data_IF_474024474119
#
_entry.id   IF_474024474119
#
_cell.length_a   1.000
_cell.length_b   1.000
_cell.length_c   1.000
_cell.angle_alpha   90.00
_cell.angle_beta   90.00
_cell.angle_gamma   90.00
#
_symmetry.space_group_name_H-M   'P 1'
#
loop_
_entity.id
_entity.type
_entity.pdbx_description
1 polymer ?
#
# COMPACT_ATOMS: atom_id res chain seq x y z
N UNK A 1 -8.66 23.37 -3.72
CA UNK A 1 -8.43 22.56 -2.51
C UNK A 1 -9.42 21.22 -2.41
N UNK A 2 -8.94 20.02 -2.49
CA UNK A 2 -9.49 18.84 -2.03
C UNK A 2 -10.09 18.90 -0.34
N UNK A 3 -11.02 18.36 -0.45
CA UNK A 3 -11.38 17.23 1.11
C UNK A 3 -10.56 16.84 1.88
N UNK A 4 -10.34 16.87 2.74
CA UNK A 4 -9.28 15.64 3.86
C UNK A 4 -10.29 14.98 5.03
N UNK A 5 -9.11 14.05 4.62
CA UNK A 5 -9.65 12.87 5.86
C UNK A 5 -8.48 12.78 6.94
N UNK A 6 -8.77 12.86 7.81
CA UNK A 6 -7.83 12.30 9.21
C UNK A 6 -8.36 11.45 10.55
N UNK A 7 -6.99 10.73 10.06
CA UNK A 7 -6.70 9.07 10.90
C UNK A 7 -5.56 9.33 12.11
N UNK A 8 -6.46 8.29 13.18
CA UNK A 8 -4.94 9.16 14.54
C UNK A 8 -4.61 7.66 14.45
N UNK A 9 -2.99 7.23 14.33
CA UNK A 9 -1.87 6.40 14.88
C UNK A 9 -1.14 6.35 15.82
N UNK A 10 -1.07 5.26 16.54
CA UNK A 10 -0.09 5.58 17.54
C UNK A 10 1.32 5.96 17.21
N UNK A 11 1.88 5.11 15.90
CA UNK A 11 2.91 5.12 15.32
C UNK A 11 3.10 6.16 14.04
N UNK A 12 3.82 7.41 14.29
CA UNK A 12 3.19 8.15 13.09
C UNK A 12 4.09 7.79 11.78
N UNK A 13 5.34 6.15 11.59
CA UNK A 13 5.93 5.95 10.83
C UNK A 13 5.21 4.78 10.01
N UNK A 14 4.08 4.14 10.96
CA UNK A 14 3.43 3.09 10.31
C UNK A 14 2.13 3.28 10.86
N UNK A 15 1.44 2.71 9.79
CA UNK A 15 -0.20 2.30 10.19
C UNK A 15 -0.91 1.31 9.73
N UNK A 16 -1.84 0.76 10.46
CA UNK A 16 -2.95 -0.19 9.97
C UNK A 16 -3.77 0.13 9.45
N UNK A 17 -4.56 -0.09 8.47
CA UNK A 17 -5.99 0.89 7.91
C UNK A 17 -6.25 -0.18 7.57
N UNK A 18 -7.94 -0.14 7.08
CA UNK A 18 -8.93 -1.01 6.20
C UNK A 18 -8.94 -0.24 4.91
N UNK A 19 -8.83 -1.26 4.11
CA UNK A 19 -9.01 0.03 2.38
C UNK A 19 -10.01 -1.87 1.83
N UNK A 20 -9.92 -1.15 0.41
CA UNK A 20 -11.30 -1.60 -0.40
C UNK A 20 -10.46 -1.77 -1.96
N UNK A 21 -10.25 -3.48 -2.26
CA UNK A 21 -10.24 -3.31 -3.81
C UNK A 21 -11.43 -3.94 -4.40
N UNK A 22 -11.76 -3.06 -5.57
CA UNK A 22 -13.13 -3.86 -5.65
C UNK A 22 -14.40 -4.35 -5.07
N UNK A 23 -14.33 -3.42 -4.22
CA UNK A 23 -15.76 -3.61 -3.37
C UNK A 23 -15.01 -4.69 -2.02
N UNK A 24 -14.09 -5.53 -1.84
CA UNK A 24 -13.52 -6.06 -1.33
C UNK A 24 -12.71 -5.69 0.35
N UNK A 25 -12.98 -5.70 0.87
CA UNK A 25 -12.87 -4.72 2.27
C UNK A 25 -11.24 -5.65 2.53
N UNK A 26 -9.86 -5.22 2.90
CA UNK A 26 -8.82 -5.65 2.79
C UNK A 26 -8.18 -5.21 4.10
N UNK A 27 -8.66 -6.02 5.70
CA UNK A 27 -8.41 -5.17 6.86
C UNK A 27 -7.43 -4.96 7.48
N UNK A 28 -6.32 -5.61 6.77
CA UNK A 28 -5.13 -5.75 7.15
C UNK A 28 -4.11 -4.90 6.86
N UNK A 29 -4.14 -3.60 5.79
CA UNK A 29 -3.52 -2.82 5.30
C UNK A 29 -2.56 -1.74 5.87
N UNK A 30 -1.12 -2.43 5.63
CA UNK A 30 -0.16 -1.26 6.25
C UNK A 30 0.59 -0.19 5.48
N UNK A 31 0.01 0.76 6.06
CA UNK A 31 1.13 2.23 5.18
C UNK A 31 2.23 2.46 6.00
N UNK A 32 3.23 2.52 5.56
CA UNK A 32 4.72 2.18 5.66
C UNK A 32 5.57 3.40 5.41
N UNK A 33 5.70 4.64 5.96
CA UNK A 33 6.75 5.41 5.30
C UNK A 33 8.27 5.10 5.08
N UNK A 34 8.77 3.81 5.88
CA UNK A 34 9.87 3.20 5.84
C UNK A 34 9.93 2.28 4.15
N UNK A 35 8.53 2.08 3.52
CA UNK A 35 8.60 1.60 2.04
C UNK A 35 8.60 2.40 1.17
N UNK A 36 10.15 1.77 -0.19
CA UNK A 36 9.76 2.58 -1.02
C UNK A 36 9.31 2.03 -2.22
N UNK A 37 8.65 1.20 -2.08
CA UNK A 37 7.30 0.55 -3.37
C UNK A 37 5.98 0.44 -2.71
N UNK A 38 4.56 -0.03 -3.18
CA UNK A 38 3.69 -0.67 -2.87
C UNK A 38 3.59 -1.84 -3.13
N UNK A 39 3.69 -2.94 -2.00
CA UNK A 39 3.23 -4.43 -1.95
C UNK A 39 1.80 -4.78 -2.03
N UNK A 40 1.53 -6.11 -2.98
CA UNK A 40 0.63 -7.10 -2.65
C UNK A 40 0.98 -8.15 -2.82
N UNK A 41 0.63 -9.24 -1.14
CA UNK A 41 1.13 -10.29 -2.01
C UNK A 41 -0.13 -11.51 -3.00
N UNK A 42 0.78 -12.00 -3.20
CA UNK A 42 0.47 -12.68 -4.28
C UNK A 42 -1.03 -13.74 -3.95
N UNK A 43 -1.31 -14.32 -2.43
CA UNK A 43 -2.57 -14.72 -2.43
C UNK A 43 -3.56 -13.88 -2.43
N UNK A 44 -3.50 -12.23 -1.83
CA UNK A 44 -4.03 -11.38 -2.02
C UNK A 44 -4.81 -10.90 -3.90
N UNK A 45 -3.65 -11.25 -4.11
CA UNK A 45 -3.82 -10.99 -5.91
C UNK A 45 -5.07 -11.71 -6.60
N UNK A 46 -4.67 -12.88 -6.09
CA UNK A 46 -5.62 -14.31 -6.54
C UNK A 46 -7.00 -13.92 -6.02
N UNK A 47 -6.93 -13.65 -4.59
CA UNK A 47 -8.26 -13.32 -3.59
C UNK A 47 -9.06 -12.39 -4.59
N UNK A 48 -8.77 -11.55 -4.91
CA UNK A 48 -9.29 -9.86 -5.23
C UNK A 48 -9.36 -10.59 -6.90
N UNK A 49 -9.02 -11.52 -7.55
CA UNK A 49 -9.34 -11.90 -9.13
C UNK A 49 -8.00 -10.81 -9.95
N UNK A 50 -7.09 -10.19 -9.90
CA UNK A 50 -6.39 -9.52 -10.56
C UNK A 50 -5.70 -10.52 -11.67
N UNK A 51 -5.77 -10.11 -12.78
CA UNK A 51 -5.25 -11.24 -13.66
C UNK A 51 -4.04 -10.66 -14.77
N UNK A 52 -3.85 -9.01 -14.51
CA UNK A 52 -2.91 -8.57 -15.61
C UNK A 52 -1.44 -8.07 -14.73
N UNK A 53 -1.28 -8.93 -14.24
CA UNK A 53 0.70 -9.20 -13.56
C UNK A 53 1.63 -9.33 -15.13
N UNK A 54 2.10 -7.65 -14.76
CA UNK A 54 2.93 -7.69 -16.27
C UNK A 54 4.53 -7.78 -15.73
N UNK A 55 5.22 -8.12 -16.52
CA UNK A 55 6.94 -8.76 -16.26
C UNK A 55 7.46 -7.38 -15.83
N UNK A 56 8.57 -7.71 -14.84
CA UNK A 56 9.48 -7.12 -14.72
C UNK A 56 10.53 -7.24 -14.32
N UNK A 57 11.69 -6.80 -14.56
CA UNK A 57 13.02 -7.39 -14.37
C UNK A 57 13.75 -6.73 -12.93
N UNK A 58 12.99 -5.99 -12.80
CA UNK A 58 13.38 -5.56 -11.49
C UNK A 58 13.67 -6.82 -10.17
N UNK A 59 14.26 -6.77 -8.96
CA UNK A 59 14.87 -7.18 -7.54
C UNK A 59 14.33 -5.70 -6.90
N UNK A 60 14.11 -6.91 -5.99
CA UNK A 60 13.52 -5.68 -4.92
C UNK A 60 14.69 -6.32 -3.30
N UNK A 61 15.06 -5.49 -2.58
CA UNK A 61 16.19 -5.75 -1.53
C UNK A 61 15.01 -5.38 -0.45
N UNK A 62 14.84 -6.33 0.69
CA UNK A 62 13.65 -6.05 1.56
C UNK A 62 14.48 -5.26 3.19
N UNK A 63 13.91 -5.33 4.06
CA UNK A 63 14.09 -4.69 4.97
C UNK A 63 15.38 -5.16 5.49
N UNK A 64 15.11 -6.91 5.37
CA UNK A 64 16.53 -7.51 6.32
C UNK A 64 17.11 -8.08 4.80
N UNK A 65 18.00 -6.95 4.54
CA UNK A 65 18.83 -7.27 3.36
C UNK A 65 18.51 -8.47 2.25
N UNK A 66 17.86 -9.33 2.14
CA UNK A 66 17.43 -10.20 0.97
C UNK A 66 16.90 -9.80 -0.07
N UNK A 67 16.86 -10.15 -1.00
CA UNK A 67 16.99 -9.55 -2.54
C UNK A 67 16.18 -10.69 -3.07
N UNK A 68 14.73 -9.97 -3.39
CA UNK A 68 13.95 -11.14 -3.95
C UNK A 68 13.50 -10.99 -5.26
N UNK A 69 12.92 -11.61 -6.34
CA UNK A 69 12.52 -11.26 -7.21
C UNK A 69 10.74 -11.26 -7.41
N UNK A 70 10.31 -10.20 -7.58
CA UNK A 70 8.79 -10.33 -7.83
C UNK A 70 8.39 -10.96 -8.72
N UNK A 71 7.14 -11.39 -8.94
CA UNK A 71 5.94 -12.12 -9.77
C UNK A 71 5.84 -11.01 -10.89
N UNK A 72 5.77 -9.76 -10.73
CA UNK A 72 5.42 -9.04 -11.71
C UNK A 72 5.05 -7.60 -11.15
N UNK A 73 4.51 -6.92 -11.64
CA UNK A 73 3.66 -5.27 -11.69
C UNK A 73 2.18 -5.60 -11.44
N UNK A 74 1.52 -5.10 -10.79
CA UNK A 74 -0.45 -5.30 -10.37
C UNK A 74 -0.19 -3.24 -11.00
N UNK A 75 -0.44 -3.08 -12.05
CA UNK A 75 -1.11 -1.16 -12.10
C UNK A 75 -2.25 -0.83 -12.64
N UNK A 76 -2.14 0.18 -12.06
CA UNK A 76 -3.80 1.14 -11.65
C UNK A 76 -4.79 -0.05 -11.19
N UNK A 77 -4.46 -0.28 -9.92
CA UNK A 77 -5.27 -0.63 -9.09
C UNK A 77 -6.25 0.44 -8.22
N UNK A 78 -7.45 0.11 -8.20
CA UNK A 78 -7.97 1.26 -7.39
C UNK A 78 -8.37 0.77 -5.93
N UNK A 79 -7.65 1.34 -5.13
CA UNK A 79 -7.63 1.43 -3.52
C UNK A 79 -8.65 2.43 -3.26
N UNK A 80 -9.51 2.12 -2.23
CA UNK A 80 -10.16 3.06 -1.98
C UNK A 80 -10.05 2.72 -0.20
N UNK A 81 -9.18 4.02 0.28
CA UNK A 81 -9.53 4.20 1.65
C UNK A 81 -11.03 5.56 2.00
N UNK A 82 -11.61 5.16 2.75
CA UNK A 82 -12.53 6.29 2.76
C UNK A 82 -12.53 7.68 3.21
N UNK A 83 -13.31 8.60 2.62
CA UNK A 83 -13.96 8.66 1.53
C UNK A 83 -13.09 8.74 0.28
N UNK A 84 -11.98 8.44 0.11
CA UNK A 84 -11.26 8.24 -1.17
C UNK A 84 -10.45 7.30 -1.89
N UNK A 85 -10.62 7.12 -3.53
CA UNK A 85 -9.84 6.11 -4.39
C UNK A 85 -8.84 6.84 -5.06
N UNK A 86 -8.15 5.90 -5.24
CA UNK A 86 -6.47 6.42 -5.76
C UNK A 86 -6.48 4.44 -6.31
N UNK A 87 -5.31 4.88 -7.77
CA UNK A 87 -4.49 4.19 -8.24
C UNK A 87 -3.24 3.99 -8.05
N UNK A 88 -2.99 2.74 -7.99
CA UNK A 88 -2.24 2.33 -7.31
C UNK A 88 -1.32 1.00 -8.10
N UNK A 89 -0.09 1.41 -8.29
CA UNK A 89 0.81 0.24 -8.48
C UNK A 89 1.41 -0.24 -7.60
N UNK A 90 0.98 -1.82 -7.52
CA UNK A 90 1.91 -2.94 -6.78
C UNK A 90 2.80 -4.08 -7.56
N UNK A 91 3.91 -3.67 -6.22
CA UNK A 91 5.26 -5.18 -7.13
C UNK A 91 4.55 -6.15 -6.22
N UNK A 92 3.91 -7.39 -7.00
CA UNK A 92 3.25 -8.54 -6.91
C UNK A 92 4.63 -9.44 -6.16
N UNK A 93 4.42 -9.89 -4.89
CA UNK A 93 5.47 -11.06 -4.09
C UNK A 93 4.44 -11.81 -3.23
N UNK A 94 4.98 -13.32 -3.57
CA UNK A 94 5.02 -14.50 -2.72
C UNK A 94 5.83 -14.28 -1.56
N UNK A 95 4.92 -13.64 -0.29
CA UNK A 95 5.57 -13.87 0.63
C UNK A 95 6.26 -15.09 1.54
N UNK A 96 7.72 -15.07 1.96
CA UNK A 96 7.82 -15.98 2.78
C UNK A 96 8.08 -15.22 4.65
N UNK A 97 7.09 -14.83 4.99
CA UNK A 97 7.06 -13.98 6.14
C UNK A 97 7.42 -13.15 6.10
N UNK A 98 8.15 -11.62 4.67
CA UNK A 98 8.55 -10.72 4.67
C UNK A 98 8.08 -10.05 4.81
N UNK A 99 6.20 -9.81 4.72
CA UNK A 99 4.88 -8.45 4.73
C UNK A 99 4.76 -8.50 6.00
N UNK A 100 4.96 -9.61 7.15
CA UNK A 100 4.26 -9.27 8.86
C UNK A 100 2.76 -9.41 8.53
N UNK A 101 2.64 -10.71 7.93
CA UNK A 101 1.07 -11.26 7.53
C UNK A 101 0.03 -9.64 7.03
N UNK A 102 0.91 -8.58 6.97
CA UNK A 102 -0.06 -7.75 5.76
C UNK A 102 -0.30 -8.69 4.61
N UNK A 103 -1.52 -8.28 3.83
CA UNK A 103 -2.22 -8.48 2.55
C UNK A 103 -1.22 -7.44 1.42
N UNK A 104 -1.40 -6.13 1.92
CA UNK A 104 -1.13 -5.01 1.25
C UNK A 104 -0.34 -4.23 2.02
N UNK A 105 0.81 -3.63 1.60
CA UNK A 105 1.84 -2.34 1.98
C UNK A 105 1.80 -1.28 1.39
N UNK A 106 1.68 -0.12 1.70
CA UNK A 106 1.47 1.00 0.90
C UNK A 106 2.03 2.06 1.54
N UNK A 107 3.61 2.04 0.63
CA UNK A 107 4.66 2.88 0.61
C UNK A 107 4.41 4.61 0.11
N UNK A 108 5.81 4.94 0.43
CA UNK A 108 6.02 5.88 -0.53
C UNK A 108 5.22 6.41 -1.68
N UNK A 109 5.24 5.83 -2.79
CA UNK A 109 4.43 6.42 -3.58
C UNK A 109 3.12 6.59 -3.58
N UNK A 110 2.48 5.33 -2.82
CA UNK A 110 1.21 5.84 -2.00
C UNK A 110 0.96 7.39 -1.51
N UNK A 111 1.96 7.34 -0.67
CA UNK A 111 1.91 8.83 -0.14
C UNK A 111 2.01 10.19 -0.48
N UNK A 112 2.79 9.68 -1.96
CA UNK A 112 2.77 10.89 -3.08
C UNK A 112 1.04 11.32 -3.68
N UNK A 113 0.81 10.46 -4.11
CA UNK A 113 -0.58 9.95 -4.60
C UNK A 113 -1.80 11.06 -4.06
N UNK A 114 -1.56 10.30 -2.45
CA UNK A 114 -2.37 11.34 -1.89
C UNK A 114 -2.13 12.33 -1.29
N UNK A 115 -0.95 12.87 -1.60
CA UNK A 115 -0.51 14.21 -0.70
C UNK A 115 -0.42 13.78 0.91
N UNK A 116 0.10 12.78 1.31
CA UNK A 116 -0.45 12.66 2.72
C UNK A 116 0.64 13.39 3.45
N UNK A 117 0.22 13.71 5.09
CA UNK A 117 0.71 14.45 5.88
C UNK A 117 0.63 14.26 7.04
N UNK A 118 1.73 13.68 7.81
CA UNK A 118 1.71 12.65 9.14
C UNK A 118 2.43 13.92 10.11
N UNK A 119 1.15 13.54 11.09
CA UNK A 119 1.37 15.22 12.47
C UNK A 119 2.58 14.14 13.29
N UNK A 120 3.91 14.40 13.57
CA UNK A 120 4.40 13.22 14.62
C UNK A 120 4.35 13.36 15.70
N UNK A 121 4.25 14.96 16.50
CA UNK A 121 3.24 15.17 17.40
C UNK A 121 2.44 14.41 17.65
N UNK A 122 1.14 14.44 17.08
CA UNK A 122 -0.42 13.73 17.80
C UNK A 122 -0.60 12.48 17.12
N UNK A 123 0.48 11.95 15.74
CA UNK A 123 -0.01 11.01 15.17
C UNK A 123 -0.82 10.53 14.39
N UNK A 124 -1.47 11.82 14.14
CA UNK A 124 -2.77 12.13 12.93
C UNK A 124 -1.93 11.88 11.32
N UNK A 125 -2.65 11.13 10.69
CA UNK A 125 -2.59 11.39 9.51
C UNK A 125 -3.32 12.11 8.27
N UNK A 126 -2.56 12.65 7.88
CA UNK A 126 -4.35 14.16 6.80
C UNK A 126 -4.20 12.97 4.84
N UNK A 127 -4.79 13.23 4.59
CA UNK A 127 -4.50 12.42 3.67
C UNK A 127 -5.89 13.50 1.96
N UNK A 128 -5.65 13.41 0.99
CA UNK A 128 -6.26 14.53 -0.08
C UNK A 128 -7.09 13.73 -0.84
N UNK A 129 -7.68 14.47 -1.93
CA UNK A 129 -8.20 13.14 -3.05
C UNK A 129 -7.11 13.89 -4.18
N UNK A 130 -6.22 14.30 -3.79
CA UNK A 130 -4.85 14.40 -4.87
C UNK A 130 -5.28 15.61 -5.60
N UNK A 131 -6.22 16.85 -4.99
CA UNK A 131 -6.26 17.69 -6.04
C UNK A 131 -5.86 19.27 -4.72
#
# INVERSE_FOLDING_TARGET
MGKTATQKYVDPWSAIVKTHINGIEIPNTLIDLGATINIMSRQTMEQLKLLNLLYTPALLQLADRSVVKPNGVLEDISVSLDPWEYPVDFMNLTPKNNLGGHPLILGRPWLAITDAFISCRSGDMYISDGN
#
